data_IF_090832635781
#
_entry.id   IF_090832635781
#
_cell.length_a   1.000
_cell.length_b   1.000
_cell.length_c   1.000
_cell.angle_alpha   90.00
_cell.angle_beta   90.00
_cell.angle_gamma   90.00
#
_symmetry.space_group_name_H-M   'P 1'
#
loop_
_entity.id
_entity.type
_entity.pdbx_description
1 polymer ?
#
# COMPACT_ATOMS: atom_id res chain seq x y z
N UNK A 1 15.36 13.97 -15.40
CA UNK A 1 15.41 13.27 -14.72
C UNK A 1 14.31 13.43 -14.04
N UNK A 2 13.67 13.04 -14.03
CA UNK A 2 13.15 13.30 -13.40
C UNK A 2 12.39 13.15 -12.44
N UNK A 3 11.87 13.25 -11.60
CA UNK A 3 11.72 12.84 -10.64
C UNK A 3 11.35 12.04 -10.28
N UNK A 4 12.72 11.06 -9.39
CA UNK A 4 12.84 10.47 -8.74
C UNK A 4 11.70 10.95 -7.53
N UNK A 5 11.48 11.54 -7.27
CA UNK A 5 9.84 12.03 -6.52
C UNK A 5 8.66 11.33 -6.80
N UNK A 6 8.90 11.33 -8.11
CA UNK A 6 7.57 11.33 -8.69
C UNK A 6 7.52 9.79 -8.82
N UNK A 7 8.57 9.33 -9.24
CA UNK A 7 8.79 7.59 -9.76
C UNK A 7 8.45 6.65 -7.84
N UNK A 8 9.02 7.10 -6.95
CA UNK A 8 9.05 6.75 -5.93
C UNK A 8 6.97 6.61 -5.37
N UNK A 9 6.18 8.16 -5.38
CA UNK A 9 5.13 7.98 -5.77
C UNK A 9 3.94 7.18 -6.24
N UNK A 10 5.03 6.66 -7.56
CA UNK A 10 4.11 6.03 -8.58
C UNK A 10 4.04 4.73 -8.01
N UNK A 11 5.76 4.40 -7.61
CA UNK A 11 5.42 3.27 -7.10
C UNK A 11 4.86 2.51 -6.04
N UNK A 12 4.78 3.77 -5.12
CA UNK A 12 4.11 3.11 -3.80
C UNK A 12 2.89 3.23 -4.46
N UNK A 13 2.06 4.35 -5.31
CA UNK A 13 0.51 4.09 -5.49
C UNK A 13 0.53 2.49 -6.38
N UNK A 14 1.40 1.86 -7.07
CA UNK A 14 1.06 1.02 -7.63
C UNK A 14 1.16 -0.03 -6.68
N UNK A 15 1.88 -0.06 -5.40
CA UNK A 15 1.97 -1.25 -4.44
C UNK A 15 0.39 -0.97 -3.71
N UNK A 16 0.07 -0.20 -3.21
CA UNK A 16 -1.44 0.33 -3.02
C UNK A 16 -2.31 -0.75 -3.62
N UNK A 17 -2.85 -0.33 -4.99
CA UNK A 17 -3.46 -1.27 -6.05
C UNK A 17 -3.29 -2.19 -6.29
N UNK A 18 -1.67 -3.00 -6.30
CA UNK A 18 -1.39 -4.10 -6.28
C UNK A 18 -2.44 -5.24 -4.85
N UNK A 19 -1.92 -4.67 -3.99
CA UNK A 19 -2.20 -5.61 -2.66
C UNK A 19 -3.49 -5.08 -1.98
N UNK A 20 -4.49 -3.91 -2.82
CA UNK A 20 -5.46 -4.14 -2.72
C UNK A 20 -6.68 -5.21 -3.67
N UNK A 21 -6.22 -5.34 -4.61
CA UNK A 21 -6.20 -6.34 -5.47
C UNK A 21 -6.36 -7.85 -4.96
N UNK A 22 -5.16 -7.73 -4.34
CA UNK A 22 -4.51 -9.25 -3.75
C UNK A 22 -5.53 -9.60 -2.81
N UNK A 23 -5.32 -8.37 -1.86
CA UNK A 23 -6.57 -8.60 -0.59
C UNK A 23 -7.75 -9.04 -0.76
N UNK A 24 -8.15 -8.42 -1.92
CA UNK A 24 -9.73 -8.05 -2.57
C UNK A 24 -10.32 -9.76 -2.99
N UNK A 25 -8.83 -10.39 -3.98
CA UNK A 25 -9.12 -11.90 -4.36
C UNK A 25 -9.08 -12.67 -3.11
N UNK A 26 -8.28 -12.51 -2.53
CA UNK A 26 -7.95 -13.53 -1.09
C UNK A 26 -9.46 -13.51 -0.31
N UNK A 27 -9.98 -12.66 -0.56
CA UNK A 27 -11.33 -12.68 0.41
C UNK A 27 -12.17 -13.01 -0.16
N UNK A 28 -11.87 -13.38 -1.56
CA UNK A 28 -13.23 -13.95 -2.40
C UNK A 28 -12.64 -15.31 -2.04
N UNK A 29 -11.37 -15.61 -1.80
CA UNK A 29 -11.14 -17.23 -1.97
C UNK A 29 -11.70 -18.27 -0.93
N UNK A 30 -11.42 -16.91 0.46
CA UNK A 30 -10.94 -17.92 1.67
C UNK A 30 -12.36 -18.57 1.80
N UNK A 31 -13.72 -18.13 1.46
CA UNK A 31 -15.31 -18.71 2.22
C UNK A 31 -14.85 -19.84 0.85
N UNK A 32 -14.12 -20.10 0.23
CA UNK A 32 -14.43 -21.00 -0.98
C UNK A 32 -13.44 -22.23 -0.74
N UNK A 33 -11.93 -22.08 0.50
CA UNK A 33 -11.59 -23.06 0.81
C UNK A 33 -11.99 -23.97 1.57
N UNK A 34 -11.99 -25.30 1.78
CA UNK A 34 -13.00 -26.26 2.22
C UNK A 34 -11.49 -27.08 3.19
N UNK A 35 -10.16 -27.17 3.07
CA UNK A 35 -9.15 -27.28 3.81
C UNK A 35 -8.75 -26.85 4.22
N UNK A 36 -8.84 -26.74 6.20
CA UNK A 36 -8.26 -25.56 6.79
C UNK A 36 -7.17 -25.35 6.93
N UNK A 37 -6.33 -25.80 6.79
CA UNK A 37 -4.91 -25.26 6.55
C UNK A 37 -4.69 -24.87 4.98
N UNK A 38 -5.22 -24.79 3.82
CA UNK A 38 -5.32 -23.62 3.18
C UNK A 38 -5.95 -22.68 3.23
N UNK A 39 -6.97 -22.92 3.95
CA UNK A 39 -7.45 -21.94 4.26
C UNK A 39 -6.70 -20.49 5.48
N UNK A 40 -5.91 -21.36 6.14
CA UNK A 40 -5.20 -20.73 6.55
C UNK A 40 -4.40 -19.85 6.27
N UNK A 41 -3.90 -20.23 5.14
CA UNK A 41 -2.45 -19.65 4.36
C UNK A 41 -2.80 -18.66 3.85
N UNK A 42 -4.41 -18.50 3.31
CA UNK A 42 -5.07 -17.90 2.64
C UNK A 42 -5.19 -16.58 3.15
N UNK A 43 -5.30 -16.69 4.46
CA UNK A 43 -5.96 -15.64 5.77
C UNK A 43 -4.63 -15.18 5.69
N UNK A 44 -3.27 -15.89 6.23
CA UNK A 44 -1.72 -15.38 6.41
C UNK A 44 -1.30 -14.38 5.27
N UNK A 45 -1.54 -14.43 4.15
CA UNK A 45 -1.16 -14.54 2.77
C UNK A 45 -1.89 -12.82 2.56
N UNK A 46 -3.15 -12.99 2.91
CA UNK A 46 -4.31 -11.59 3.08
C UNK A 46 -3.74 -10.52 4.24
N UNK A 47 -3.60 -10.86 5.14
CA UNK A 47 -3.11 -10.37 6.23
C UNK A 47 -1.74 -9.58 5.95
N UNK A 48 -0.79 -10.52 4.90
CA UNK A 48 0.46 -10.29 4.56
C UNK A 48 0.39 -8.82 3.64
N UNK A 49 -0.61 -8.74 2.70
CA UNK A 49 -0.95 -7.38 1.51
C UNK A 49 -1.60 -6.46 2.07
N UNK A 50 -2.78 -7.03 3.57
CA UNK A 50 -3.34 -5.98 3.72
C UNK A 50 -2.09 -4.60 5.08
N UNK A 51 -1.05 -5.48 5.60
CA UNK A 51 -0.22 -4.92 6.07
C UNK A 51 0.22 -4.12 5.08
N UNK A 52 1.43 -4.58 3.56
CA UNK A 52 1.61 -3.60 2.99
C UNK A 52 0.87 -2.78 2.44
N UNK A 53 -0.18 -2.57 2.34
CA UNK A 53 -1.38 -2.02 1.95
C UNK A 53 -0.96 -0.72 2.98
N UNK A 54 -1.03 -0.72 4.57
CA UNK A 54 -1.06 0.08 4.99
C UNK A 54 0.24 1.02 5.42
N UNK A 55 1.07 -0.05 4.67
CA UNK A 55 2.80 0.72 5.30
C UNK A 55 2.69 1.79 3.86
N UNK A 56 2.08 1.16 2.84
CA UNK A 56 2.63 2.20 1.39
C UNK A 56 1.27 3.40 1.56
N UNK A 57 0.41 3.03 2.38
CA UNK A 57 -0.48 4.07 2.52
C UNK A 57 0.60 5.21 3.33
N UNK A 58 0.65 4.93 4.37
CA UNK A 58 1.59 5.67 5.46
C UNK A 58 2.66 6.61 4.59
N UNK A 59 3.44 5.48 3.48
CA UNK A 59 4.42 6.25 2.76
C UNK A 59 4.07 7.31 2.19
N UNK A 60 3.09 7.30 1.16
CA UNK A 60 2.20 8.31 0.71
C UNK A 60 2.04 9.76 1.56
N UNK A 61 1.28 9.12 2.63
CA UNK A 61 1.11 10.40 3.39
C UNK A 61 2.48 10.75 4.12
N UNK A 62 3.60 10.64 4.35
CA UNK A 62 4.84 11.10 4.76
C UNK A 62 5.36 12.38 3.65
N UNK A 63 5.16 11.39 2.50
CA UNK A 63 5.49 11.99 1.40
C UNK A 63 4.76 13.53 0.95
N UNK A 64 3.22 13.69 1.15
CA UNK A 64 2.29 14.85 1.45
C UNK A 64 2.95 15.65 2.49
N UNK A 65 3.03 15.15 3.51
CA UNK A 65 3.09 15.92 4.83
C UNK A 65 4.71 16.51 4.40
N UNK A 66 5.82 15.58 3.99
CA UNK A 66 7.05 16.69 3.54
C UNK A 66 7.44 17.79 2.57
N UNK A 67 5.93 17.05 1.80
CA UNK A 67 6.21 18.10 0.60
C UNK A 67 4.86 19.62 1.44
N UNK A 68 4.44 19.20 1.71
CA UNK A 68 3.93 20.43 2.92
C UNK A 68 4.82 21.23 3.66
N UNK A 69 5.59 20.74 4.51
CA UNK A 69 6.43 21.14 4.72
C UNK A 69 7.13 22.51 4.04
N UNK A 70 7.58 21.64 3.16
CA UNK A 70 8.85 22.20 1.79
C UNK A 70 7.92 23.26 1.45
N UNK A 71 6.93 23.21 1.27
CA UNK A 71 6.09 24.45 0.67
C UNK A 71 5.96 25.69 2.01
N UNK A 72 5.63 25.29 2.60
CA UNK A 72 5.86 26.24 4.01
C UNK A 72 6.99 27.38 4.33
N UNK A 73 8.40 26.43 4.44
CA UNK A 73 9.73 26.76 4.32
C UNK A 73 9.60 27.70 2.67
N UNK A 74 9.25 27.22 2.05
CA UNK A 74 8.93 28.58 0.94
C UNK A 74 8.37 29.24 0.83
N UNK A 75 7.41 29.29 1.43
CA UNK A 75 6.57 30.40 1.43
C UNK A 75 6.80 31.24 2.93
N UNK A 76 7.51 31.32 3.43
CA UNK A 76 8.09 31.86 4.96
C UNK A 76 9.24 33.14 4.66
N UNK A 77 8.76 34.08 5.10
CA UNK A 77 9.49 35.04 4.51
C UNK A 77 11.07 35.27 4.47
#
# INVERSE_FOLDING_TARGET
MENQKNDNLNMLEAIVQNTEMGKNTLDQLVPMAEDEQFKAELLRQRNIYRQLNQEAHAAIDACGDLRILAESDIAGP
#
